data_IF_584437386037
#
_entry.id   IF_584437386037
#
_cell.length_a   1.000
_cell.length_b   1.000
_cell.length_c   1.000
_cell.angle_alpha   90.00
_cell.angle_beta   90.00
_cell.angle_gamma   90.00
#
_symmetry.space_group_name_H-M   'P 1'
#
loop_
_entity.id
_entity.type
_entity.pdbx_description
1 polymer ?
#
# COMPACT_ATOMS: atom_id res chain seq x y z
N UNK A 1 14.52 30.73 22.40
CA UNK A 1 13.93 29.37 22.94
C UNK A 1 14.38 28.13 22.20
N UNK A 2 15.89 27.49 22.31
CA UNK A 2 16.01 26.55 21.23
C UNK A 2 16.52 25.01 22.48
N UNK A 3 15.80 25.19 23.43
CA UNK A 3 15.63 24.16 24.59
C UNK A 3 14.95 22.89 23.97
N UNK A 4 14.24 22.41 23.44
CA UNK A 4 13.08 21.37 23.98
C UNK A 4 12.99 20.48 22.33
N UNK A 5 13.30 20.72 21.44
CA UNK A 5 13.23 19.94 20.53
C UNK A 5 14.00 18.83 20.12
N UNK A 6 15.20 18.66 20.46
CA UNK A 6 16.29 18.10 21.09
C UNK A 6 16.05 16.37 21.74
N UNK A 7 14.61 16.27 22.24
CA UNK A 7 15.07 15.46 23.31
C UNK A 7 13.29 14.46 23.06
N UNK A 8 12.24 15.58 22.47
CA UNK A 8 10.99 15.18 22.09
C UNK A 8 10.80 14.18 21.01
N UNK A 9 11.64 13.96 19.87
CA UNK A 9 11.99 13.14 18.62
C UNK A 9 12.18 12.18 19.12
N UNK A 10 13.40 12.42 19.68
CA UNK A 10 14.15 10.62 20.15
C UNK A 10 13.19 9.90 20.95
N UNK A 11 12.55 10.72 22.26
CA UNK A 11 11.15 9.98 22.69
C UNK A 11 10.29 9.26 22.32
N UNK A 12 10.08 10.03 21.17
CA UNK A 12 8.57 9.60 20.05
C UNK A 12 9.35 8.53 19.69
N UNK A 13 10.31 8.95 18.39
CA UNK A 13 11.10 7.55 18.42
C UNK A 13 11.11 6.34 19.01
N UNK A 14 11.65 6.52 20.00
CA UNK A 14 11.81 5.29 20.88
C UNK A 14 10.51 4.27 21.25
N UNK A 15 9.77 5.24 21.73
CA UNK A 15 8.15 4.63 21.65
C UNK A 15 7.73 4.21 20.45
N UNK A 16 7.55 4.59 19.40
CA UNK A 16 7.12 3.53 17.97
C UNK A 16 8.18 2.77 17.50
N UNK A 17 9.48 2.76 18.10
CA UNK A 17 9.98 1.19 17.66
C UNK A 17 9.66 0.51 19.03
N UNK A 18 9.42 0.93 20.28
CA UNK A 18 9.08 -0.28 21.33
C UNK A 18 7.79 -0.73 20.56
N UNK A 19 6.54 -0.04 20.12
CA UNK A 19 5.78 -0.52 19.83
C UNK A 19 5.45 -1.34 18.41
N UNK A 20 6.76 -0.71 17.26
CA UNK A 20 6.73 -1.87 16.20
C UNK A 20 7.26 -3.21 16.92
N UNK A 21 8.19 -3.21 18.14
CA UNK A 21 8.94 -4.63 18.10
C UNK A 21 7.32 -5.54 19.14
N UNK A 22 6.97 -4.72 19.68
CA UNK A 22 5.32 -5.66 19.94
C UNK A 22 5.07 -6.10 19.39
N UNK A 23 4.31 -5.56 17.86
CA UNK A 23 3.44 -5.64 16.90
C UNK A 23 4.31 -7.13 16.12
N UNK A 24 5.63 -6.62 15.80
CA UNK A 24 6.55 -7.98 15.20
C UNK A 24 6.30 -9.15 16.20
N UNK A 25 6.69 -9.09 17.71
CA UNK A 25 6.43 -10.32 18.22
C UNK A 25 4.79 -11.38 17.98
N UNK A 26 4.14 -10.33 17.99
CA UNK A 26 2.47 -11.07 17.62
C UNK A 26 2.49 -11.32 16.58
N UNK A 27 3.15 -10.48 15.18
CA UNK A 27 2.99 -11.08 13.89
C UNK A 27 3.89 -12.70 14.24
N UNK A 28 4.67 -12.49 14.58
CA UNK A 28 5.82 -13.74 14.47
C UNK A 28 5.59 -15.39 15.02
N UNK A 29 4.91 -14.73 16.32
CA UNK A 29 3.87 -15.78 17.32
C UNK A 29 2.39 -15.63 16.73
N UNK A 30 1.98 -15.51 15.75
CA UNK A 30 0.60 -15.59 15.44
C UNK A 30 0.93 -16.65 14.34
N UNK A 31 -0.18 -17.86 14.16
CA UNK A 31 0.01 -18.95 12.88
C UNK A 31 -0.42 -18.05 11.44
N UNK A 32 0.07 -18.64 10.89
CA UNK A 32 -0.43 -18.19 10.11
C UNK A 32 -1.47 -18.30 8.87
N UNK A 33 -1.99 -19.32 9.19
CA UNK A 33 -3.82 -19.89 9.16
C UNK A 33 -4.60 -18.67 10.09
N UNK A 34 -4.19 -18.13 10.56
CA UNK A 34 -4.87 -17.07 11.50
C UNK A 34 -4.71 -15.15 10.92
N UNK A 35 -3.31 -15.60 10.42
CA UNK A 35 -2.98 -14.26 9.84
C UNK A 35 -4.07 -14.12 8.44
N UNK A 36 -3.67 -15.31 7.76
CA UNK A 36 -4.75 -15.21 6.43
C UNK A 36 -5.97 -15.64 6.39
N UNK A 37 -7.12 -15.95 8.01
CA UNK A 37 -8.07 -15.83 8.32
C UNK A 37 -8.84 -14.07 8.16
N UNK A 38 -7.94 -13.34 8.43
CA UNK A 38 -7.98 -12.01 9.06
C UNK A 38 -7.92 -10.95 7.50
N UNK A 39 -7.08 -11.34 6.73
CA UNK A 39 -6.80 -10.93 5.55
C UNK A 39 -8.02 -10.53 4.90
N UNK A 40 -9.25 -10.66 4.82
CA UNK A 40 -10.12 -10.11 4.05
C UNK A 40 -11.03 -9.09 5.25
N UNK A 41 -11.06 -9.04 6.45
CA UNK A 41 -11.26 -8.11 7.31
C UNK A 41 -10.20 -7.10 7.39
N UNK A 42 -8.80 -7.11 7.37
CA UNK A 42 -7.82 -6.36 7.43
C UNK A 42 -8.04 -5.24 6.25
N UNK A 43 -8.30 -6.04 4.75
CA UNK A 43 -8.25 -5.40 3.20
C UNK A 43 -9.63 -4.36 3.06
N UNK A 44 -10.70 -5.04 3.48
CA UNK A 44 -11.89 -4.51 3.79
C UNK A 44 -12.10 -2.99 4.75
N UNK A 45 -11.26 -3.29 6.06
CA UNK A 45 -11.33 -2.33 6.72
C UNK A 45 -10.20 -1.32 6.30
N UNK A 46 -9.29 -1.75 5.71
CA UNK A 46 -7.95 -0.42 5.06
C UNK A 46 -9.03 0.42 3.97
N UNK A 47 -9.66 -0.08 2.64
CA UNK A 47 -10.29 0.61 2.31
C UNK A 47 -11.41 1.60 2.79
N UNK A 48 -12.75 0.81 3.93
CA UNK A 48 -12.90 1.80 4.23
C UNK A 48 -12.18 3.15 4.98
N UNK A 49 -11.66 2.74 5.41
CA UNK A 49 -10.11 3.62 6.18
C UNK A 49 -9.79 4.77 5.10
N UNK A 50 -9.49 4.42 4.14
CA UNK A 50 -9.01 4.90 2.55
C UNK A 50 -10.31 5.92 2.38
N UNK A 51 -11.65 5.71 1.98
CA UNK A 51 -12.57 6.24 1.94
C UNK A 51 -13.20 7.20 3.10
N UNK A 52 -12.67 7.23 3.90
CA UNK A 52 -13.04 7.86 4.97
C UNK A 52 -12.23 9.14 5.26
N UNK A 53 -10.44 8.82 5.71
CA UNK A 53 -9.61 9.83 5.10
C UNK A 53 -10.57 11.06 3.97
N UNK A 54 -10.67 10.42 3.16
CA UNK A 54 -11.12 11.70 1.99
C UNK A 54 -12.13 12.94 2.22
N UNK A 55 -12.59 12.46 3.26
CA UNK A 55 -14.03 13.00 3.81
C UNK A 55 -13.31 13.96 5.20
N UNK A 56 -12.46 13.18 6.05
CA UNK A 56 -12.11 13.74 7.13
C UNK A 56 -10.36 13.61 7.59
N UNK A 57 -10.02 13.75 6.24
CA UNK A 57 -8.65 13.97 6.49
C UNK A 57 -7.67 14.73 6.34
N UNK A 58 -6.57 15.15 7.07
CA UNK A 58 -6.18 16.45 7.05
C UNK A 58 -5.07 16.20 6.44
N UNK A 59 -4.93 17.93 5.42
CA UNK A 59 -4.03 17.69 4.09
C UNK A 59 -3.12 17.70 4.93
N UNK A 60 -1.49 17.54 4.19
CA UNK A 60 -0.19 17.51 5.06
C UNK A 60 0.63 17.59 4.17
N UNK A 61 1.54 18.28 3.52
CA UNK A 61 1.89 18.84 2.14
C UNK A 61 1.43 18.11 0.78
N UNK A 62 0.19 19.12 0.58
CA UNK A 62 -0.63 18.69 -0.13
C UNK A 62 -1.37 17.42 -0.18
N UNK A 63 -0.98 16.22 0.58
CA UNK A 63 -2.17 15.31 0.36
C UNK A 63 -2.73 15.09 1.50
N UNK A 64 -4.10 14.65 1.72
CA UNK A 64 -5.21 14.54 2.31
C UNK A 64 -5.29 12.94 3.00
N UNK A 65 -4.46 12.68 3.32
CA UNK A 65 -3.97 11.28 3.82
C UNK A 65 -3.84 11.03 5.19
N UNK A 66 -4.18 11.89 6.23
CA UNK A 66 -3.84 11.85 7.67
C UNK A 66 -5.39 11.93 8.46
N UNK A 67 -5.16 10.99 9.19
CA UNK A 67 -6.39 11.09 10.20
C UNK A 67 -5.41 11.65 11.61
N UNK A 68 -5.80 12.82 12.14
CA UNK A 68 -5.34 13.24 13.76
C UNK A 68 -6.24 12.57 14.98
N UNK A 69 -5.43 11.54 15.45
CA UNK A 69 -5.99 11.25 16.98
C UNK A 69 -5.71 11.70 17.95
N UNK A 70 -4.95 13.22 17.75
CA UNK A 70 -4.81 14.09 18.74
C UNK A 70 -3.02 13.64 19.12
N UNK A 71 -2.80 12.93 19.56
CA UNK A 71 -1.22 12.26 19.87
C UNK A 71 -0.87 11.93 18.81
N UNK A 72 -1.51 10.90 18.35
CA UNK A 72 -0.86 10.36 17.07
C UNK A 72 -1.61 10.43 15.68
N UNK A 73 -0.83 10.78 14.96
CA UNK A 73 -1.78 10.79 13.40
C UNK A 73 -1.40 9.69 12.36
N UNK A 74 -2.40 8.86 12.21
CA UNK A 74 -2.61 7.94 11.18
C UNK A 74 -2.88 7.96 9.36
N UNK A 75 -1.76 7.32 8.95
CA UNK A 75 -1.75 7.34 7.72
C UNK A 75 -2.31 6.05 6.97
N UNK A 76 -3.99 6.45 6.53
CA UNK A 76 -4.71 4.96 6.33
C UNK A 76 -3.95 4.30 5.00
N UNK A 77 -3.26 5.03 4.27
CA UNK A 77 -2.91 4.07 2.95
C UNK A 77 -1.28 3.11 3.50
N UNK A 78 -0.73 3.66 4.63
CA UNK A 78 0.00 3.00 5.35
C UNK A 78 -0.13 1.29 5.34
N UNK A 79 -1.36 1.10 6.10
CA UNK A 79 -2.12 0.01 6.60
C UNK A 79 -2.82 -0.42 4.91
N UNK A 80 -3.24 0.22 4.31
CA UNK A 80 -3.51 -0.36 2.88
C UNK A 80 -2.75 -0.98 2.24
N UNK A 81 -1.10 -0.19 1.74
CA UNK A 81 -0.28 -1.11 1.67
C UNK A 81 0.05 -2.98 2.10
N UNK A 82 0.19 -2.73 3.25
CA UNK A 82 0.27 -3.81 3.63
C UNK A 82 -0.99 -4.89 3.71
N UNK A 83 -2.40 -4.81 3.79
CA UNK A 83 -3.63 -5.51 3.41
C UNK A 83 -3.58 -5.87 2.08
N UNK A 84 -3.06 -5.35 1.59
CA UNK A 84 -3.39 -5.49 -0.15
C UNK A 84 -1.95 -6.37 -0.78
N UNK A 85 -1.00 -5.99 -0.32
CA UNK A 85 0.33 -7.43 -0.24
C UNK A 85 -0.59 -8.29 -0.11
N UNK A 86 -0.66 -8.50 1.53
CA UNK A 86 -1.65 -9.91 2.30
C UNK A 86 -2.80 -9.88 1.62
N UNK A 87 -3.40 -9.58 0.72
CA UNK A 87 -4.80 -10.08 -0.12
C UNK A 87 -4.21 -10.68 -1.45
N UNK A 88 -3.17 -9.66 -2.19
CA UNK A 88 -2.57 -10.58 -3.26
C UNK A 88 -2.27 -11.95 -3.14
N UNK A 89 -1.14 -12.28 -1.71
CA UNK A 89 -0.75 -13.32 -1.54
C UNK A 89 -1.60 -14.25 -1.45
N UNK A 90 -2.92 -13.56 -0.41
CA UNK A 90 -4.00 -14.97 -0.31
C UNK A 90 -4.70 -15.49 -1.83
N UNK A 91 -4.69 -14.23 -2.85
CA UNK A 91 -5.13 -14.76 -3.70
C UNK A 91 -4.20 -15.47 -4.48
N UNK A 92 -3.22 -15.01 -4.23
CA UNK A 92 -1.71 -16.18 -5.40
C UNK A 92 -2.30 -17.91 -5.22
N UNK A 93 -2.63 -17.79 -3.82
CA UNK A 93 -2.45 -18.77 -2.81
C UNK A 93 -3.71 -19.47 -3.66
N UNK A 94 -5.14 -19.27 -3.49
CA UNK A 94 -6.40 -19.81 -4.16
C UNK A 94 -6.02 -19.91 -5.65
N UNK A 95 -5.18 -19.07 -6.10
CA UNK A 95 -5.12 -19.45 -7.62
C UNK A 95 -3.84 -20.61 -8.44
N UNK A 96 -3.58 -21.52 -6.82
CA UNK A 96 -2.83 -22.58 -7.11
C UNK A 96 -1.25 -22.10 -7.78
N UNK A 97 -0.99 -20.93 -7.61
CA UNK A 97 0.34 -20.19 -8.42
C UNK A 97 -0.29 -19.80 -9.89
N UNK A 98 -1.05 -20.12 -10.43
CA UNK A 98 -1.45 -19.72 -11.66
C UNK A 98 -2.16 -18.54 -12.07
N UNK A 99 -1.10 -17.57 -11.79
CA UNK A 99 -1.28 -16.35 -12.46
C UNK A 99 -0.92 -15.86 -13.96
N UNK A 100 -0.93 -16.88 -14.46
CA UNK A 100 -0.45 -16.27 -15.86
C UNK A 100 -1.77 -16.35 -16.98
N UNK A 101 -3.10 -17.09 -16.26
CA UNK A 101 -4.22 -16.88 -16.80
C UNK A 101 -5.14 -15.52 -16.59
N UNK A 102 -5.42 -14.97 -18.13
CA UNK A 102 -6.12 -13.47 -18.08
C UNK A 102 -7.37 -13.44 -16.66
N UNK A 103 -7.62 -14.16 -16.50
CA UNK A 103 -8.63 -13.82 -15.69
C UNK A 103 -8.16 -13.45 -14.25
N UNK A 104 -6.75 -14.85 -14.10
CA UNK A 104 -6.16 -14.80 -12.52
C UNK A 104 -5.26 -13.20 -12.49
N UNK A 105 -4.60 -12.82 -13.43
CA UNK A 105 -3.72 -11.99 -13.51
C UNK A 105 -4.76 -10.59 -12.88
N UNK A 106 -6.60 -10.48 -14.17
CA UNK A 106 -6.97 -9.43 -13.48
C UNK A 106 -8.09 -9.53 -12.43
N UNK A 107 -7.94 -10.16 -11.30
CA UNK A 107 -8.72 -10.70 -10.39
C UNK A 107 -7.68 -9.78 -9.63
N UNK A 108 -6.27 -10.22 -9.86
CA UNK A 108 -5.37 -9.26 -8.77
C UNK A 108 -5.07 -7.88 -8.58
N UNK A 109 -5.45 -7.73 -10.15
CA UNK A 109 -4.94 -6.36 -10.42
C UNK A 109 -6.39 -5.66 -9.80
N UNK A 110 -7.18 -5.67 -9.76
CA UNK A 110 -8.57 -5.65 -9.23
C UNK A 110 -8.27 -4.88 -7.75
N UNK A 111 -7.39 -6.01 -7.22
CA UNK A 111 -6.92 -5.86 -5.53
C UNK A 111 -6.14 -4.48 -5.43
N UNK A 112 -5.66 -4.21 -6.66
CA UNK A 112 -4.61 -3.49 -6.47
C UNK A 112 -4.81 -2.17 -6.84
N UNK A 113 -6.11 -2.03 -7.80
CA UNK A 113 -6.28 -0.63 -8.33
C UNK A 113 -7.49 0.10 -7.42
N UNK A 114 -8.35 -0.98 -6.75
CA UNK A 114 -9.38 -0.46 -5.64
C UNK A 114 -8.10 0.30 -4.33
N UNK A 115 -7.35 0.06 -4.00
CA UNK A 115 -6.54 1.26 -2.83
C UNK A 115 -5.44 2.20 -3.98
N UNK A 116 -5.03 1.61 -4.61
CA UNK A 116 -4.05 2.61 -5.85
C UNK A 116 -5.14 3.81 -6.15
N UNK A 117 -6.40 3.72 -6.59
CA UNK A 117 -7.66 4.92 -6.53
C UNK A 117 -7.85 5.43 -6.16
N UNK A 118 -7.98 5.08 -4.73
CA UNK A 118 -8.48 5.88 -3.14
C UNK A 118 -7.19 6.81 -3.37
N UNK A 119 -5.61 6.59 -2.94
CA UNK A 119 -4.45 7.01 -2.93
C UNK A 119 -4.78 8.16 -3.76
N UNK A 120 -4.41 8.03 -5.48
CA UNK A 120 -4.24 9.14 -6.33
C UNK A 120 -5.25 9.85 -5.83
N UNK A 121 -6.08 9.61 -5.51
CA UNK A 121 -7.46 10.59 -5.74
C UNK A 121 -7.08 11.69 -4.40
N UNK A 122 -5.76 11.14 -3.02
CA UNK A 122 -5.65 11.69 -1.85
C UNK A 122 -4.34 12.51 -2.17
N UNK A 123 -4.39 13.27 -3.60
CA UNK A 123 -3.14 13.60 -4.53
C UNK A 123 -1.73 13.08 -3.65
N UNK A 124 -1.44 11.41 -3.29
CA UNK A 124 -0.22 11.20 -2.55
C UNK A 124 0.17 10.90 -3.57
N UNK A 125 0.86 10.61 -4.52
CA UNK A 125 1.82 10.54 -5.79
C UNK A 125 3.07 9.40 -5.22
N UNK A 126 3.58 9.58 -3.91
CA UNK A 126 4.89 9.20 -3.33
C UNK A 126 4.04 7.58 -2.88
N UNK A 127 2.86 7.34 -2.06
CA UNK A 127 2.97 6.29 -1.62
C UNK A 127 1.96 5.36 -3.06
N UNK A 128 1.20 6.09 -3.71
CA UNK A 128 1.11 5.27 -5.07
C UNK A 128 2.36 4.48 -5.78
N UNK A 129 3.37 5.26 -5.81
CA UNK A 129 4.45 4.64 -6.68
C UNK A 129 5.08 3.51 -5.06
N UNK A 130 4.84 3.69 -4.46
CA UNK A 130 5.41 2.88 -3.38
C UNK A 130 4.22 1.48 -3.29
N UNK A 131 2.99 1.72 -3.48
CA UNK A 131 1.97 0.51 -3.89
C UNK A 131 2.14 -0.19 -5.30
N UNK A 132 2.52 0.65 -6.07
CA UNK A 132 2.97 0.09 -7.39
C UNK A 132 4.01 -0.87 -7.55
N UNK A 133 5.16 -0.46 -6.95
CA UNK A 133 6.38 -1.19 -7.37
C UNK A 133 5.94 -2.36 -5.96
N UNK A 134 5.76 -2.56 -4.87
CA UNK A 134 4.96 -3.74 -4.12
C UNK A 134 4.09 -3.98 -4.94
N UNK A 135 3.26 -4.05 -5.71
CA UNK A 135 2.33 -4.65 -6.53
C UNK A 135 2.95 -5.77 -7.70
N UNK A 136 4.04 -5.02 -8.52
CA UNK A 136 4.98 -5.13 -9.41
C UNK A 136 5.78 -6.46 -8.62
N UNK A 137 6.75 -6.45 -7.57
CA UNK A 137 6.91 -7.15 -6.62
C UNK A 137 5.94 -8.64 -6.25
N UNK A 138 4.55 -8.23 -6.01
CA UNK A 138 4.00 -9.43 -5.97
C UNK A 138 3.61 -10.61 -6.65
N UNK A 139 3.18 -9.55 -8.41
CA UNK A 139 3.57 -10.12 -9.41
C UNK A 139 4.86 -10.96 -9.92
N UNK A 140 5.53 -10.61 -9.77
CA UNK A 140 6.91 -10.71 -9.94
C UNK A 140 7.21 -12.33 -8.74
N UNK A 141 7.02 -12.50 -8.02
CA UNK A 141 7.44 -13.26 -6.87
C UNK A 141 6.23 -14.21 -7.15
N UNK A 142 4.52 -13.81 -7.71
CA UNK A 142 3.73 -14.83 -8.36
C UNK A 142 3.93 -15.49 -9.17
N UNK A 143 5.38 -15.61 -10.24
CA UNK A 143 5.62 -15.84 -11.31
C UNK A 143 4.73 -15.49 -12.39
N UNK A 144 4.63 -14.63 -12.52
CA UNK A 144 4.25 -13.70 -13.93
C UNK A 144 5.34 -13.54 -14.79
N UNK A 145 4.44 -13.85 -15.76
CA UNK A 145 5.70 -13.83 -17.02
C UNK A 145 6.55 -12.86 -17.26
N UNK A 146 7.78 -12.72 -17.41
CA UNK A 146 8.85 -12.08 -17.18
C UNK A 146 8.35 -10.76 -18.32
N UNK A 147 7.89 -11.40 -19.85
CA UNK A 147 7.69 -10.58 -21.02
C UNK A 147 6.14 -10.14 -20.60
N UNK A 148 5.18 -10.15 -19.97
CA UNK A 148 3.90 -9.34 -19.88
C UNK A 148 4.64 -8.01 -18.77
N UNK A 149 5.31 -8.21 -17.82
CA UNK A 149 6.30 -7.71 -17.12
C UNK A 149 6.71 -6.35 -17.54
N UNK A 150 7.95 -7.27 -18.89
CA UNK A 150 8.59 -6.18 -19.56
C UNK A 150 7.82 -5.09 -20.70
N UNK A 151 6.85 -5.73 -21.39
CA UNK A 151 5.94 -5.07 -22.18
C UNK A 151 4.95 -3.94 -21.62
N UNK A 152 4.52 -4.33 -20.11
CA UNK A 152 4.17 -3.53 -19.28
C UNK A 152 4.80 -2.25 -18.91
N UNK A 153 5.91 -2.31 -17.90
CA UNK A 153 6.21 -1.66 -18.21
C UNK A 153 7.17 -0.78 -18.83
N UNK A 154 7.59 -0.93 -20.07
CA UNK A 154 7.84 -0.61 -21.59
C UNK A 154 6.72 0.31 -21.85
N UNK A 155 5.48 -0.01 -22.19
CA UNK A 155 4.23 0.66 -22.66
C UNK A 155 4.24 1.71 -21.28
N UNK A 156 4.30 1.60 -20.40
CA UNK A 156 4.03 2.67 -19.23
C UNK A 156 4.78 3.78 -19.52
N UNK A 157 6.54 3.45 -19.92
CA UNK A 157 7.45 4.05 -19.81
C UNK A 157 7.11 5.57 -21.27
N UNK A 158 6.62 4.39 -22.48
CA UNK A 158 6.35 4.87 -23.81
C UNK A 158 4.89 5.92 -23.43
N UNK A 159 4.04 5.60 -22.68
CA UNK A 159 3.01 6.28 -22.74
C UNK A 159 3.68 7.64 -21.22
N UNK A 160 4.24 7.55 -20.77
CA UNK A 160 5.18 9.30 -20.08
C UNK A 160 5.36 9.37 -21.21
N UNK A 161 6.56 9.15 -21.52
CA UNK A 161 7.60 9.94 -22.80
C UNK A 161 6.55 10.59 -23.73
N UNK A 162 5.20 9.52 -24.16
CA UNK A 162 4.26 10.61 -25.02
C UNK A 162 3.47 11.62 -24.25
N UNK A 163 3.04 11.26 -23.36
CA UNK A 163 2.53 12.35 -22.68
C UNK A 163 3.37 13.62 -22.19
N UNK A 164 4.43 13.29 -21.84
CA UNK A 164 5.77 14.29 -21.76
C UNK A 164 5.59 15.54 -23.04
N UNK A 165 5.83 14.60 -23.90
CA UNK A 165 6.39 15.56 -25.49
C UNK A 165 4.45 15.75 -26.07
N UNK A 166 3.58 15.33 -25.80
CA UNK A 166 2.37 16.33 -25.86
C UNK A 166 2.06 17.55 -25.11
N UNK A 167 2.99 18.24 -24.32
CA UNK A 167 2.78 19.23 -23.30
C UNK A 167 1.24 18.85 -22.56
N UNK A 168 0.48 17.64 -22.15
CA UNK A 168 0.22 17.34 -21.29
C UNK A 168 0.18 17.29 -19.87
N UNK A 169 1.66 17.31 -19.64
CA UNK A 169 2.24 17.31 -18.20
C UNK A 169 3.36 17.71 -18.08
#
# INVERSE_FOLDING_TARGET
TKGNYGIFYPKRQLIFFIVALVALYFVLASDYNTIKGFTNLFYGGSIVLLVLVLVIGKTVNGAQGWIDLGVISLQPAELAKVATIMMMGRKLEEMEGNINTVKNFFILAIYAIIPAALIVIQPDMGMTMVLFFMVLGVYFIGGLDKRVILYGLGSMLLAVVLLWNSGLI
#
